data_IF_105066450766
#
_entry.id   IF_105066450766
#
_cell.length_a   1.000
_cell.length_b   1.000
_cell.length_c   1.000
_cell.angle_alpha   90.00
_cell.angle_beta   90.00
_cell.angle_gamma   90.00
#
_symmetry.space_group_name_H-M   'P 1'
#
loop_
_entity.id
_entity.type
_entity.pdbx_description
1 polymer ?
#
# COMPACT_ATOMS: atom_id res chain seq x y z
N UNK A 1 15.82 8.68 12.08
CA UNK A 1 14.10 7.89 12.08
C UNK A 1 13.09 9.00 11.63
N UNK A 2 13.75 10.77 11.76
CA UNK A 2 12.88 11.47 12.06
C UNK A 2 12.53 12.71 10.77
N UNK A 3 13.67 11.70 9.44
CA UNK A 3 13.43 12.37 8.04
C UNK A 3 12.25 11.42 7.62
N UNK A 4 11.52 11.11 7.76
CA UNK A 4 10.59 9.77 7.02
C UNK A 4 9.08 10.51 7.42
N UNK A 5 8.76 11.32 7.99
CA UNK A 5 7.72 12.30 8.00
C UNK A 5 8.12 13.83 7.87
N UNK A 6 8.61 14.21 7.26
CA UNK A 6 9.43 15.41 6.91
C UNK A 6 9.13 15.46 5.21
N UNK A 7 9.65 14.32 4.49
CA UNK A 7 10.07 13.90 3.42
C UNK A 7 8.69 13.39 2.40
N UNK A 8 8.15 13.64 1.19
CA UNK A 8 6.83 13.13 0.87
C UNK A 8 7.31 11.73 0.49
N UNK A 9 8.35 11.18 0.21
CA UNK A 9 8.75 9.63 0.00
C UNK A 9 8.57 9.08 1.01
N UNK A 10 8.71 9.93 2.59
CA UNK A 10 8.85 9.16 3.55
C UNK A 10 7.40 9.14 3.97
N UNK A 11 6.53 9.44 3.51
CA UNK A 11 4.67 9.57 3.74
C UNK A 11 4.15 8.58 2.87
N UNK A 12 4.57 8.61 1.55
CA UNK A 12 4.31 7.70 0.84
C UNK A 12 4.53 6.27 1.12
N UNK A 13 6.31 5.84 2.24
CA UNK A 13 6.56 4.74 2.30
C UNK A 13 5.59 4.56 3.88
N UNK A 14 5.42 5.18 4.78
CA UNK A 14 4.70 4.61 5.56
C UNK A 14 3.29 4.28 5.04
N UNK A 15 2.36 5.32 3.85
CA UNK A 15 1.16 4.48 3.70
C UNK A 15 1.42 3.22 2.81
N UNK A 16 2.47 3.07 2.08
CA UNK A 16 2.96 2.11 1.59
C UNK A 16 2.55 0.45 2.59
N UNK A 17 3.45 1.12 3.61
CA UNK A 17 3.33 -0.28 4.46
C UNK A 17 1.95 -0.27 5.55
N UNK A 18 0.92 0.58 5.40
CA UNK A 18 -0.12 0.54 6.22
C UNK A 18 -0.81 -0.15 5.30
N UNK A 19 -0.95 0.19 3.85
CA UNK A 19 -1.73 -0.29 2.73
C UNK A 19 -1.25 -1.60 2.33
N UNK A 20 0.08 -1.81 2.74
CA UNK A 20 0.41 -3.53 2.58
C UNK A 20 -0.28 -4.22 3.94
N UNK A 21 -0.04 -3.87 5.26
CA UNK A 21 -1.07 -4.47 6.06
C UNK A 21 -2.01 -4.75 6.23
N UNK A 22 -2.70 -3.80 5.49
CA UNK A 22 -4.19 -3.92 5.85
C UNK A 22 -4.57 -4.88 4.42
N UNK A 23 -3.92 -5.14 3.38
CA UNK A 23 -4.55 -5.97 2.09
C UNK A 23 -4.37 -7.11 3.35
N UNK A 24 -3.18 -7.89 3.56
CA UNK A 24 -2.69 -8.20 4.20
C UNK A 24 -3.94 -9.08 5.76
N UNK A 25 -4.23 -8.58 5.90
CA UNK A 25 -5.31 -8.50 7.35
C UNK A 25 -6.82 -8.96 6.55
N UNK A 26 -6.62 -8.34 5.78
CA UNK A 26 -8.07 -8.91 4.44
C UNK A 26 -8.15 -9.95 3.79
N UNK A 27 -7.05 -10.19 3.30
CA UNK A 27 -6.86 -11.40 2.64
C UNK A 27 -6.26 -13.54 3.95
N UNK A 28 -5.48 -12.68 5.14
CA UNK A 28 -5.35 -14.25 5.40
C UNK A 28 -6.17 -13.62 7.24
N UNK A 29 -6.68 -12.58 7.29
CA UNK A 29 -7.50 -12.89 8.10
C UNK A 29 -8.88 -12.49 7.91
N UNK A 30 -9.64 -11.64 7.26
CA UNK A 30 -11.03 -11.23 7.03
C UNK A 30 -11.55 -12.08 5.99
N UNK A 31 -11.29 -13.01 4.93
CA UNK A 31 -11.24 -14.25 3.86
C UNK A 31 -11.47 -15.19 4.59
N UNK A 32 -10.69 -15.70 5.52
CA UNK A 32 -10.87 -16.99 6.13
C UNK A 32 -12.03 -17.13 7.34
N UNK A 33 -11.84 -16.14 7.56
CA UNK A 33 -12.92 -15.88 8.88
C UNK A 33 -13.97 -15.68 8.22
N UNK A 34 -14.60 -15.25 7.17
CA UNK A 34 -15.59 -15.12 6.81
C UNK A 34 -16.33 -16.51 5.87
N UNK A 35 -14.97 -17.33 5.60
CA UNK A 35 -15.37 -18.73 5.13
C UNK A 35 -15.55 -19.79 6.56
N UNK A 36 -15.02 -19.46 7.33
CA UNK A 36 -15.28 -20.41 8.49
C UNK A 36 -15.70 -20.13 9.51
N UNK A 37 -16.60 -18.66 9.70
CA UNK A 37 -17.01 -18.43 10.93
C UNK A 37 -18.58 -18.24 10.37
N UNK A 38 -18.45 -17.76 8.62
CA UNK A 38 -19.97 -17.75 8.28
C UNK A 38 -20.15 -15.95 8.35
N UNK A 39 -19.30 -15.00 8.94
CA UNK A 39 -19.67 -14.03 9.39
C UNK A 39 -18.52 -13.28 8.66
N UNK A 40 -19.69 -12.55 7.63
CA UNK A 40 -18.70 -11.47 6.61
C UNK A 40 -18.76 -9.84 7.57
N UNK A 41 -19.02 -9.51 8.85
CA UNK A 41 -18.67 -8.41 9.02
C UNK A 41 -17.09 -7.85 8.98
N UNK A 42 -16.82 -8.75 9.45
CA UNK A 42 -14.65 -8.31 9.66
C UNK A 42 -14.81 -7.71 7.54
N UNK A 43 -15.20 -8.52 6.89
CA UNK A 43 -14.53 -8.09 5.67
C UNK A 43 -15.12 -6.42 5.20
N UNK A 44 -16.57 -6.71 5.39
CA UNK A 44 -17.43 -5.12 5.68
C UNK A 44 -16.63 -4.06 6.20
N UNK A 45 -16.18 -4.18 7.37
CA UNK A 45 -15.61 -3.03 8.01
C UNK A 45 -13.95 -2.97 7.51
N UNK A 46 -13.58 -3.77 7.31
CA UNK A 46 -11.79 -3.87 6.58
C UNK A 46 -12.08 -3.59 5.03
N UNK A 47 -12.71 -4.09 4.09
CA UNK A 47 -12.86 -3.42 2.75
C UNK A 47 -12.41 -2.12 2.20
N UNK A 48 -13.62 -0.98 3.34
CA UNK A 48 -13.82 0.40 3.24
C UNK A 48 -12.29 0.90 3.65
N UNK A 49 -11.95 0.66 4.88
CA UNK A 49 -10.59 1.14 5.16
C UNK A 49 -9.64 0.58 4.52
N UNK A 50 -9.28 -0.49 3.92
CA UNK A 50 -8.13 -1.06 3.33
C UNK A 50 -8.65 -0.52 1.84
N UNK A 51 -9.53 0.03 1.07
CA UNK A 51 -9.97 0.66 0.23
C UNK A 51 -9.43 1.99 0.07
N UNK A 52 -9.50 2.74 1.08
CA UNK A 52 -9.12 4.10 1.65
C UNK A 52 -7.65 4.55 1.25
N UNK A 53 -7.04 3.60 2.01
CA UNK A 53 -5.68 3.30 2.12
C UNK A 53 -4.85 2.83 0.87
N UNK A 54 -5.93 2.03 -0.19
CA UNK A 54 -5.53 1.88 -1.34
C UNK A 54 -5.22 3.27 -2.03
N UNK A 55 -6.57 4.10 -2.23
CA UNK A 55 -6.97 5.50 -2.97
C UNK A 55 -5.45 6.36 -2.68
N UNK A 56 -5.23 6.45 -1.25
CA UNK A 56 -4.40 7.46 -0.56
C UNK A 56 -3.28 7.30 -1.11
N UNK A 57 -2.54 5.80 -1.10
CA UNK A 57 -1.63 5.26 -1.74
C UNK A 57 -1.46 5.85 -3.50
N UNK A 58 -2.36 5.28 -3.94
CA UNK A 58 -2.14 5.62 -5.38
C UNK A 58 -2.14 7.45 -5.92
N UNK A 59 -2.67 7.88 -4.68
CA UNK A 59 -2.51 9.17 -5.23
C UNK A 59 -1.30 10.13 -4.29
N UNK A 60 -0.71 9.01 -3.31
CA UNK A 60 0.92 9.91 -3.15
C UNK A 60 1.46 9.16 -3.96
N UNK A 61 1.64 8.14 -4.78
CA UNK A 61 2.86 7.51 -5.44
C UNK A 61 2.23 8.28 -6.68
N UNK A 62 1.55 8.70 -7.30
CA UNK A 62 1.32 9.48 -8.38
C UNK A 62 2.06 11.12 -8.47
N UNK A 63 1.82 11.78 -6.89
CA UNK A 63 1.70 12.57 -6.98
C UNK A 63 3.23 12.56 -6.79
N UNK A 64 4.22 12.03 -5.89
CA UNK A 64 5.72 12.06 -5.93
C UNK A 64 6.08 11.22 -6.87
N UNK A 65 5.31 10.21 -7.73
CA UNK A 65 5.92 10.04 -9.33
C UNK A 65 6.42 11.03 -10.27
N UNK A 66 4.91 11.97 -10.23
CA UNK A 66 5.22 13.41 -10.85
C UNK A 66 6.35 14.28 -10.71
N UNK A 67 6.59 14.86 -9.56
CA UNK A 67 7.83 15.65 -8.44
C UNK A 67 8.97 15.09 -8.67
N UNK A 68 9.11 13.66 -8.84
CA UNK A 68 10.51 13.10 -8.45
C UNK A 68 10.94 12.96 -10.08
N UNK A 69 9.87 13.00 -11.27
CA UNK A 69 9.99 12.80 -12.56
C UNK A 69 10.34 11.33 -12.70
N UNK A 70 9.26 10.61 -11.89
CA UNK A 70 9.68 9.30 -12.33
C UNK A 70 8.80 8.75 -13.76
N UNK A 71 9.67 8.17 -14.49
CA UNK A 71 9.07 7.38 -15.55
C UNK A 71 8.09 6.57 -14.90
N UNK A 72 6.72 6.83 -15.47
CA UNK A 72 5.72 5.66 -15.48
C UNK A 72 6.11 4.15 -15.56
N UNK A 73 6.68 3.92 -16.69
CA UNK A 73 6.65 2.65 -17.16
C UNK A 73 7.85 2.03 -16.46
N UNK A 74 8.70 2.25 -15.56
CA UNK A 74 9.87 2.18 -14.67
C UNK A 74 9.56 1.69 -13.17
N UNK A 75 8.81 2.67 -13.09
CA UNK A 75 8.84 2.88 -11.58
C UNK A 75 7.29 2.99 -11.48
N UNK A 76 6.83 4.04 -11.71
CA UNK A 76 5.27 3.90 -10.96
C UNK A 76 4.55 2.52 -11.15
N UNK A 77 4.50 2.45 -12.10
CA UNK A 77 4.01 0.71 -12.74
C UNK A 77 4.00 -0.24 -11.71
N UNK A 78 5.25 -0.11 -11.57
CA UNK A 78 5.46 -1.65 -10.66
C UNK A 78 5.34 -0.95 -9.26
N UNK A 79 5.29 0.20 -8.90
CA UNK A 79 4.80 0.41 -7.78
C UNK A 79 3.32 0.39 -6.90
N UNK A 80 2.51 0.17 -8.09
CA UNK A 80 1.19 -0.06 -8.17
C UNK A 80 0.55 -1.07 -8.78
N UNK A 81 1.46 -1.86 -9.20
CA UNK A 81 1.45 -3.56 -9.28
C UNK A 81 1.44 -4.18 -8.19
N UNK A 82 2.81 -3.75 -7.45
CA UNK A 82 2.89 -4.12 -5.65
C UNK A 82 1.86 -4.24 -4.68
N UNK A 83 0.56 -2.80 -4.99
CA UNK A 83 -0.13 -2.87 -3.96
C UNK A 83 -1.27 -3.82 -4.00
N UNK A 84 -1.49 -5.12 -5.29
CA UNK A 84 -2.39 -5.92 -5.72
C UNK A 84 -1.37 -7.08 -5.11
N UNK A 85 -0.25 -7.14 -4.96
CA UNK A 85 0.26 -8.81 -4.35
C UNK A 85 0.81 -8.49 -3.00
N UNK A 86 0.03 -9.30 -2.12
CA UNK A 86 0.36 -9.20 -0.90
C UNK A 86 2.39 -9.69 -0.50
N UNK A 87 2.35 -8.61 0.03
CA UNK A 87 3.84 -8.03 0.32
C UNK A 87 4.66 -7.54 -0.84
N UNK A 88 3.89 -7.23 -2.05
CA UNK A 88 4.66 -6.67 -2.88
C UNK A 88 4.75 -5.18 -2.51
N UNK A 89 4.07 -4.05 -1.80
CA UNK A 89 4.66 -3.37 -1.03
C UNK A 89 5.56 -3.26 -0.43
N UNK A 90 5.57 -3.97 0.23
CA UNK A 90 6.89 -4.00 0.99
C UNK A 90 7.99 -4.61 0.28
N UNK A 91 8.13 -5.26 -0.60
CA UNK A 91 9.41 -5.43 -1.49
C UNK A 91 9.73 -3.98 -2.38
N UNK A 92 8.80 -3.41 -2.58
CA UNK A 92 9.12 -2.22 -3.56
C UNK A 92 9.82 -1.19 -2.40
N UNK A 93 8.90 -0.57 -1.52
CA UNK A 93 9.97 -0.46 -0.40
C UNK A 93 10.88 0.14 -0.10
N UNK A 94 11.32 -1.60 -0.07
CA UNK A 94 12.69 -1.84 0.55
C UNK A 94 13.84 -1.84 -0.87
N UNK A 95 13.02 -2.14 -1.96
CA UNK A 95 14.18 -1.82 -3.32
C UNK A 95 14.14 -0.62 -4.06
N UNK A 96 13.14 0.07 -3.70
CA UNK A 96 12.80 1.42 -4.37
C UNK A 96 12.96 2.45 -3.79
N UNK A 97 12.27 2.47 -3.13
CA UNK A 97 11.44 3.50 -2.15
C UNK A 97 12.72 3.72 -0.74
N UNK A 98 13.12 2.74 -0.38
CA UNK A 98 14.46 2.86 0.33
C UNK A 98 15.80 3.21 -0.39
N UNK A 99 15.70 3.35 -1.60
CA UNK A 99 17.09 3.92 -2.31
C UNK A 99 16.90 5.45 -3.02
N UNK A 100 15.64 6.14 -2.93
CA UNK A 100 15.55 7.34 -3.30
C UNK A 100 15.23 8.14 -2.15
#
# INVERSE_FOLDING_TARGET
MTDLFKTKIGRLRIIAILEGISLLTLVFIAIPMKYWMGNPSLVKMMGPVHGTLFLLFLFNTLSVGVEQHWKFKEITWKVLLACFVPFGTFYIDKKILSKL
#
